data_IF_675973133019
#
_entry.id   IF_675973133019
#
_cell.length_a   1.000
_cell.length_b   1.000
_cell.length_c   1.000
_cell.angle_alpha   90.00
_cell.angle_beta   90.00
_cell.angle_gamma   90.00
#
_symmetry.space_group_name_H-M   'P 1'
#
loop_
_entity.id
_entity.type
_entity.pdbx_description
1 polymer ?
#
# COMPACT_ATOMS: atom_id res chain seq x y z
N UNK A 1 0.21 16.23 3.59
CA UNK A 1 -0.51 14.94 3.81
C UNK A 1 0.11 14.36 4.62
N UNK A 2 -0.35 13.90 5.95
CA UNK A 2 0.23 13.31 7.47
C UNK A 2 -0.31 11.98 7.11
N UNK A 3 0.82 10.90 7.18
CA UNK A 3 -0.04 9.48 7.13
C UNK A 3 0.58 8.31 8.27
N UNK A 4 -0.24 8.11 9.12
CA UNK A 4 -0.17 6.91 10.09
C UNK A 4 -0.37 5.75 9.97
N UNK A 5 1.05 4.90 9.67
CA UNK A 5 0.82 3.58 9.35
C UNK A 5 0.13 3.06 10.79
N UNK A 6 -0.82 1.99 10.42
CA UNK A 6 -1.35 1.01 11.99
C UNK A 6 -0.67 -0.11 12.39
N UNK A 7 -0.29 -0.57 13.64
CA UNK A 7 0.19 -1.49 13.83
C UNK A 7 -0.15 -2.64 12.99
N UNK A 8 -0.59 -2.98 12.28
CA UNK A 8 -1.34 -4.15 10.88
C UNK A 8 0.29 -3.96 9.72
N UNK A 9 -0.45 -2.75 9.35
CA UNK A 9 0.59 -2.47 8.18
C UNK A 9 2.06 -2.34 8.42
N UNK A 10 2.45 -1.54 9.92
CA UNK A 10 3.98 -1.97 9.82
C UNK A 10 4.25 -3.36 10.36
N UNK A 11 3.84 -4.29 10.80
CA UNK A 11 3.80 -5.56 11.00
C UNK A 11 4.17 -6.38 9.27
N UNK A 12 3.02 -5.82 8.18
CA UNK A 12 3.30 -6.37 7.06
C UNK A 12 4.46 -6.07 5.72
N UNK A 13 5.16 -4.56 6.94
CA UNK A 13 6.54 -4.66 6.08
C UNK A 13 7.48 -5.19 6.49
N UNK A 14 7.59 -6.08 7.55
CA UNK A 14 8.21 -6.74 8.32
C UNK A 14 8.00 -8.35 7.37
N UNK A 15 6.58 -8.63 7.29
CA UNK A 15 6.42 -9.72 6.83
C UNK A 15 6.62 -9.75 5.23
N UNK A 16 6.63 -8.89 4.35
CA UNK A 16 7.19 -8.43 3.16
C UNK A 16 8.46 -8.59 2.84
N UNK A 17 9.15 -7.98 4.10
CA UNK A 17 10.67 -7.51 4.11
C UNK A 17 11.30 -9.59 3.90
N UNK A 18 11.05 -9.67 4.98
CA UNK A 18 10.93 -11.43 4.87
C UNK A 18 10.83 -12.06 3.72
N UNK A 19 10.12 -11.81 3.32
CA UNK A 19 9.94 -12.16 1.67
C UNK A 19 10.73 -11.87 -0.11
N UNK A 20 11.74 -10.84 0.63
CA UNK A 20 12.43 -9.93 -0.68
C UNK A 20 11.76 -9.07 -0.88
N UNK A 21 10.93 -8.43 -0.65
CA UNK A 21 9.80 -7.33 -1.03
C UNK A 21 10.00 -6.10 0.16
N UNK A 22 11.17 -5.60 -0.68
CA UNK A 22 11.45 -4.36 0.55
C UNK A 22 10.59 -2.86 0.50
N UNK A 23 9.74 -3.08 1.10
CA UNK A 23 8.44 -1.60 1.06
C UNK A 23 8.55 -0.49 2.00
N UNK A 24 9.20 0.89 1.80
CA UNK A 24 9.59 2.02 2.13
C UNK A 24 8.44 3.09 2.32
N UNK A 25 8.38 3.74 3.01
CA UNK A 25 7.33 4.67 3.03
C UNK A 25 7.39 5.59 2.23
N UNK A 26 8.53 6.28 1.60
CA UNK A 26 8.50 7.08 0.34
C UNK A 26 7.60 5.95 -0.87
N UNK A 27 8.07 4.52 -0.90
CA UNK A 27 7.13 3.76 -2.02
C UNK A 27 5.33 4.12 -1.96
N UNK A 28 5.24 4.11 -0.45
CA UNK A 28 3.57 3.91 -0.02
C UNK A 28 2.87 4.99 -0.22
N UNK A 29 3.89 6.69 -0.15
CA UNK A 29 2.99 7.76 -0.22
C UNK A 29 3.12 7.72 -1.84
N UNK A 30 4.01 6.96 -2.71
CA UNK A 30 4.08 7.48 -4.28
C UNK A 30 2.40 6.46 -4.45
N UNK A 31 2.58 5.35 -4.02
CA UNK A 31 1.25 4.44 -4.47
C UNK A 31 -0.24 5.02 -3.95
N UNK A 32 -0.26 5.71 -2.91
CA UNK A 32 -1.34 6.75 -2.45
C UNK A 32 -1.48 7.93 -3.58
N UNK A 33 -0.41 8.53 -3.72
CA UNK A 33 -0.20 9.89 -4.17
C UNK A 33 -0.42 9.50 -6.26
N UNK A 34 0.02 8.36 -6.66
CA UNK A 34 0.06 8.47 -7.79
C UNK A 34 -0.65 6.82 -8.11
N UNK A 35 -1.86 6.89 -7.72
CA UNK A 35 -1.80 4.80 -8.21
C UNK A 35 -1.88 4.62 -9.50
N UNK A 36 -2.07 3.19 -10.06
CA UNK A 36 -2.49 2.80 -11.34
C UNK A 36 -4.17 2.68 -10.89
N UNK A 37 -4.68 2.21 -10.24
CA UNK A 37 -6.05 2.23 -10.00
C UNK A 37 -6.54 2.29 -8.04
N UNK A 38 -7.32 3.08 -8.75
CA UNK A 38 -8.20 3.39 -7.05
C UNK A 38 -9.90 2.50 -6.91
N UNK A 39 -9.99 1.80 -5.52
CA UNK A 39 -11.55 1.09 -5.62
C UNK A 39 -11.69 2.09 -4.08
N UNK A 40 -12.85 2.86 -4.46
CA UNK A 40 -13.43 3.66 -3.31
C UNK A 40 -14.99 2.73 -2.70
N UNK A 41 -15.38 1.81 -3.76
CA UNK A 41 -16.23 1.28 -3.22
C UNK A 41 -16.84 -0.12 -2.50
N UNK A 42 -15.61 -1.13 -2.95
CA UNK A 42 -15.59 -2.49 -2.30
C UNK A 42 -15.68 -2.82 -0.85
N UNK A 43 -14.62 -2.03 -0.14
CA UNK A 43 -14.70 -1.70 1.18
C UNK A 43 -14.87 -0.80 2.29
N UNK A 44 -16.14 -0.28 1.67
CA UNK A 44 -16.44 1.56 2.25
C UNK A 44 -16.56 1.72 3.67
N UNK A 45 -15.86 2.39 4.45
CA UNK A 45 -15.62 3.74 3.89
C UNK A 45 -14.04 3.95 3.96
N UNK A 46 -12.92 2.53 3.35
CA UNK A 46 -12.22 2.44 2.97
C UNK A 46 -11.69 3.01 1.10
N UNK A 47 -10.54 3.20 1.35
CA UNK A 47 -10.19 3.49 0.34
C UNK A 47 -9.05 2.59 -0.17
N UNK A 48 -9.00 1.80 -1.18
CA UNK A 48 -8.02 0.55 -1.98
C UNK A 48 -7.29 1.32 -2.99
N UNK A 49 -6.19 1.70 -3.08
CA UNK A 49 -5.11 2.14 -3.61
C UNK A 49 -4.42 1.02 -4.42
N UNK A 50 -3.81 1.13 -5.37
CA UNK A 50 -3.00 -0.33 -5.99
C UNK A 50 -1.70 0.07 -7.11
N UNK A 51 -0.67 -0.53 -7.43
CA UNK A 51 0.04 0.17 -7.96
C UNK A 51 0.78 -1.15 -8.27
N UNK A 52 1.73 -1.46 -9.42
CA UNK A 52 2.20 -2.19 -10.02
C UNK A 52 3.95 -1.99 -9.34
N UNK A 53 4.45 -2.73 -8.65
CA UNK A 53 5.60 -2.84 -7.79
C UNK A 53 6.92 -3.42 -8.84
N UNK A 54 6.24 -4.58 -9.93
CA UNK A 54 7.08 -4.75 -10.80
C UNK A 54 6.20 -5.94 -11.68
N UNK A 55 6.66 -6.62 -12.86
CA UNK A 55 6.14 -7.27 -13.56
C UNK A 55 5.17 -8.29 -13.37
N UNK A 56 5.37 -9.00 -11.52
CA UNK A 56 4.95 -9.98 -11.27
C UNK A 56 4.31 -9.45 -10.06
N UNK A 57 4.39 -8.14 -9.10
CA UNK A 57 3.82 -7.94 -7.58
C UNK A 57 2.95 -7.01 -8.02
N UNK A 58 1.40 -6.63 -7.23
CA UNK A 58 1.22 -5.46 -7.05
C UNK A 58 1.15 -5.48 -5.73
N UNK A 59 1.81 -3.82 -5.42
CA UNK A 59 1.09 -3.56 -4.49
C UNK A 59 -0.42 -3.03 -3.78
N UNK A 60 -1.50 -3.77 -3.10
CA UNK A 60 -1.99 -2.79 -2.33
C UNK A 60 -2.20 -2.34 -1.03
N UNK A 61 -2.61 -0.46 -1.33
CA UNK A 61 -2.61 -0.32 0.17
C UNK A 61 -4.18 0.39 0.37
N UNK A 62 -4.38 -0.23 1.64
CA UNK A 62 -5.66 0.31 1.85
C UNK A 62 -5.63 1.55 3.16
N UNK A 63 -6.33 2.62 2.83
CA UNK A 63 -6.75 3.40 4.15
C UNK A 63 -7.73 4.52 4.25
N UNK A 64 -7.65 5.30 4.77
CA UNK A 64 -9.10 5.98 5.07
C UNK A 64 -8.95 6.88 5.63
#
# INVERSE_FOLDING_TARGET
MNIIFTKHATKKFEDLDLLGIKLTKKLILGVIKEPEDIDNQSDYPKIIVSKSLNSKIILRVVYK
#
